data_IF_218479637260
#
_entry.id   IF_218479637260
#
_cell.length_a   1.000
_cell.length_b   1.000
_cell.length_c   1.000
_cell.angle_alpha   90.00
_cell.angle_beta   90.00
_cell.angle_gamma   90.00
#
_symmetry.space_group_name_H-M   'P 1'
#
loop_
_entity.id
_entity.type
_entity.pdbx_description
1 polymer ?
#
# COMPACT_ATOMS: atom_id res chain seq x y z
N UNK A 1 9.18 -37.01 -13.43
CA UNK A 1 9.66 -36.62 -14.76
C UNK A 1 8.64 -36.35 -15.52
N UNK A 2 7.38 -37.19 -15.59
CA UNK A 2 6.19 -37.24 -16.46
C UNK A 2 5.32 -35.71 -16.54
N UNK A 3 5.06 -35.23 -15.19
CA UNK A 3 4.14 -34.03 -14.64
C UNK A 3 4.63 -32.98 -15.66
N UNK A 4 6.33 -32.56 -15.71
CA UNK A 4 6.87 -31.73 -16.14
C UNK A 4 6.83 -31.40 -17.77
N UNK A 5 6.62 -32.54 -18.36
CA UNK A 5 6.11 -32.92 -20.09
C UNK A 5 4.98 -32.31 -20.35
N UNK A 6 3.78 -32.24 -19.40
CA UNK A 6 2.32 -32.22 -20.05
C UNK A 6 2.11 -30.86 -19.74
N UNK A 7 2.44 -30.48 -18.73
CA UNK A 7 1.98 -29.16 -17.82
C UNK A 7 2.71 -27.73 -19.17
N UNK A 8 4.20 -27.82 -19.41
CA UNK A 8 4.98 -26.86 -20.42
C UNK A 8 4.08 -26.43 -21.32
N UNK A 9 3.83 -27.16 -22.35
CA UNK A 9 2.42 -27.51 -23.50
C UNK A 9 1.65 -26.21 -23.48
N UNK A 10 0.84 -26.87 -22.48
CA UNK A 10 -0.43 -26.38 -21.95
C UNK A 10 -0.09 -24.70 -21.77
N UNK A 11 0.78 -24.39 -20.57
CA UNK A 11 1.13 -23.42 -19.85
C UNK A 11 1.56 -22.35 -21.27
N UNK A 12 1.77 -22.63 -22.14
CA UNK A 12 2.53 -21.71 -23.58
C UNK A 12 1.35 -21.47 -24.37
N UNK A 13 0.50 -22.47 -24.48
CA UNK A 13 -0.85 -22.36 -25.27
C UNK A 13 -1.64 -21.57 -24.70
N UNK A 14 -1.83 -21.61 -23.68
CA UNK A 14 -2.82 -20.46 -22.22
C UNK A 14 -1.72 -19.35 -22.77
N UNK A 15 -0.44 -19.03 -22.40
CA UNK A 15 0.20 -17.64 -23.19
C UNK A 15 -0.14 -17.17 -24.33
N UNK A 16 0.05 -17.92 -25.49
CA UNK A 16 0.02 -17.50 -26.62
C UNK A 16 -1.50 -16.87 -26.65
N UNK A 17 -2.54 -17.55 -26.47
CA UNK A 17 -4.06 -17.11 -26.49
C UNK A 17 -3.94 -16.37 -25.71
N UNK A 18 -3.62 -15.79 -24.67
CA UNK A 18 -4.14 -14.49 -24.00
C UNK A 18 -3.37 -13.48 -24.22
N UNK A 19 -1.74 -13.53 -25.29
CA UNK A 19 -1.08 -12.81 -25.88
C UNK A 19 -1.79 -12.30 -27.14
N UNK A 20 -2.57 -13.19 -27.29
CA UNK A 20 -3.36 -13.23 -29.03
C UNK A 20 -4.63 -12.30 -28.39
N UNK A 21 -5.15 -12.69 -27.58
CA UNK A 21 -6.60 -11.88 -26.93
C UNK A 21 -6.14 -10.41 -27.02
N UNK A 22 -4.84 -10.16 -26.12
CA UNK A 22 -4.51 -8.61 -25.57
C UNK A 22 -4.17 -8.03 -27.21
N UNK A 23 -3.63 -8.87 -28.08
CA UNK A 23 -3.47 -7.95 -29.19
C UNK A 23 -4.72 -7.56 -30.43
N UNK A 24 -5.81 -8.27 -29.53
CA UNK A 24 -7.05 -8.16 -30.68
C UNK A 24 -7.83 -7.20 -30.22
N UNK A 25 -7.59 -6.93 -28.69
CA UNK A 25 -8.22 -5.90 -27.86
C UNK A 25 -7.66 -4.42 -28.01
N UNK A 26 -5.96 -4.71 -28.16
CA UNK A 26 -5.31 -3.42 -28.71
C UNK A 26 -5.36 -2.86 -30.19
N UNK A 27 -6.66 -3.70 -31.24
CA UNK A 27 -6.46 -3.36 -32.63
C UNK A 27 -7.71 -2.95 -32.90
N UNK A 28 -8.68 -2.65 -31.61
CA UNK A 28 -9.77 -1.78 -32.05
C UNK A 28 -9.17 -0.53 -32.10
N UNK A 29 -9.79 0.49 -32.94
CA UNK A 29 -8.88 2.20 -33.01
C UNK A 29 -8.94 2.56 -31.73
N UNK A 30 -9.96 2.82 -30.41
CA UNK A 30 -10.01 2.89 -28.95
C UNK A 30 -10.23 2.09 -28.26
N UNK A 31 -9.58 1.23 -27.18
CA UNK A 31 -10.09 0.20 -26.77
C UNK A 31 -10.92 1.18 -25.34
N UNK A 32 -12.14 1.10 -25.05
CA UNK A 32 -12.90 1.61 -23.46
C UNK A 32 -11.95 1.66 -22.60
N UNK A 33 -12.03 2.03 -21.67
CA UNK A 33 -11.51 2.47 -20.51
C UNK A 33 -11.75 0.98 -19.11
N UNK A 34 -12.83 0.20 -19.56
CA UNK A 34 -13.26 -0.81 -19.26
C UNK A 34 -12.64 -1.91 -19.90
N UNK A 35 -12.18 -2.51 -20.81
CA UNK A 35 -11.91 -2.85 -21.69
C UNK A 35 -9.92 -3.10 -21.27
N UNK A 36 -9.63 -1.47 -21.38
CA UNK A 36 -8.35 -2.06 -20.78
C UNK A 36 -8.02 -2.41 -19.32
N UNK A 37 -9.19 -1.86 -18.37
CA UNK A 37 -8.83 -2.26 -17.33
C UNK A 37 -8.70 -4.04 -16.86
N UNK A 38 -9.80 -4.46 -17.67
CA UNK A 38 -10.25 -6.15 -18.04
C UNK A 38 -8.87 -6.63 -18.50
N UNK A 39 -7.96 -6.30 -19.11
CA UNK A 39 -7.26 -6.71 -19.68
C UNK A 39 -5.74 -7.03 -18.80
N UNK A 40 -5.69 -5.54 -17.92
CA UNK A 40 -4.69 -5.67 -17.21
C UNK A 40 -5.02 -6.60 -15.91
N UNK A 41 -6.18 -6.36 -15.93
CA UNK A 41 -6.87 -7.04 -14.02
C UNK A 41 -6.46 -8.60 -15.01
N UNK A 42 -6.84 -9.16 -15.50
CA UNK A 42 -6.43 -10.23 -16.11
C UNK A 42 -4.78 -10.82 -16.35
N UNK A 43 -3.89 -10.11 -16.50
CA UNK A 43 -2.79 -10.29 -16.54
C UNK A 43 -2.13 -9.73 -15.46
N UNK A 44 -2.60 -9.08 -14.42
CA UNK A 44 -2.37 -9.29 -12.82
C UNK A 44 -2.45 -10.43 -12.28
N UNK A 45 -3.80 -11.48 -12.66
CA UNK A 45 -4.30 -12.17 -11.62
C UNK A 45 -3.18 -13.63 -12.23
N UNK A 46 -3.11 -13.52 -13.56
CA UNK A 46 -1.92 -14.37 -13.84
C UNK A 46 -0.55 -14.42 -13.12
N UNK A 47 0.01 -13.36 -13.34
CA UNK A 47 0.97 -12.74 -12.55
C UNK A 47 1.24 -13.26 -11.15
N UNK A 48 -0.09 -12.59 -10.33
CA UNK A 48 -0.14 -13.79 -8.88
C UNK A 48 -0.38 -14.75 -8.55
N UNK A 49 -0.64 -15.73 -10.22
CA UNK A 49 -0.69 -16.94 -10.19
C UNK A 49 0.66 -17.66 -10.16
N UNK A 50 1.88 -16.78 -10.79
CA UNK A 50 2.78 -17.47 -10.95
C UNK A 50 4.33 -17.38 -9.80
N UNK A 51 3.64 -15.93 -8.68
CA UNK A 51 4.12 -15.91 -7.54
C UNK A 51 3.94 -16.38 -6.46
N UNK A 52 2.43 -16.59 -6.54
CA UNK A 52 2.05 -17.86 -5.29
C UNK A 52 2.67 -19.52 -5.77
N UNK A 53 3.03 -19.86 -7.43
CA UNK A 53 3.27 -21.44 -7.59
C UNK A 53 4.85 -21.32 -7.27
N UNK A 54 5.70 -19.96 -7.57
CA UNK A 54 7.44 -19.99 -7.38
C UNK A 54 7.05 -19.97 -5.73
N UNK A 55 6.43 -19.48 -4.60
CA UNK A 55 6.44 -19.31 -3.44
C UNK A 55 6.18 -20.90 -2.91
N UNK A 56 5.43 -21.55 -3.22
CA UNK A 56 5.11 -23.07 -3.39
C UNK A 56 5.97 -23.56 -3.33
N UNK A 57 6.92 -23.41 -4.55
CA UNK A 57 7.76 -24.46 -4.93
C UNK A 57 8.90 -24.23 -4.19
N UNK A 58 9.61 -22.93 -3.84
CA UNK A 58 10.78 -22.51 -2.44
C UNK A 58 10.54 -23.39 -1.40
N UNK A 59 8.74 -23.15 -0.83
CA UNK A 59 8.51 -23.89 0.43
C UNK A 59 8.78 -25.17 0.22
N UNK A 60 8.34 -25.57 -0.50
CA UNK A 60 8.75 -27.42 -0.93
C UNK A 60 10.26 -27.31 -1.51
N UNK A 61 11.30 -26.63 -1.69
CA UNK A 61 12.69 -27.07 -1.49
C UNK A 61 13.26 -26.84 -0.36
N UNK A 62 12.61 -25.50 0.27
CA UNK A 62 13.31 -25.29 1.87
C UNK A 62 12.76 -26.77 2.67
N UNK A 63 11.43 -27.32 2.60
CA UNK A 63 11.14 -28.25 3.62
C UNK A 63 12.22 -29.78 3.02
N UNK A 64 12.56 -29.88 1.84
CA UNK A 64 13.21 -30.69 1.58
C UNK A 64 14.85 -30.68 2.23
N UNK A 65 15.31 -30.11 2.23
CA UNK A 65 16.62 -29.39 2.76
C UNK A 65 16.40 -29.72 3.94
N UNK A 66 15.43 -28.75 5.07
CA UNK A 66 15.41 -29.90 6.66
C UNK A 66 14.94 -31.16 6.77
N UNK A 67 14.62 -31.72 6.02
CA UNK A 67 14.23 -33.50 6.20
C UNK A 67 15.91 -33.80 5.58
N UNK A 68 16.47 -33.57 4.83
CA UNK A 68 18.02 -34.03 4.81
C UNK A 68 18.52 -33.88 5.65
N UNK A 69 18.93 -32.33 6.28
CA UNK A 69 19.43 -32.44 7.74
C UNK A 69 19.01 -33.15 9.05
N UNK A 70 17.69 -33.50 9.65
CA UNK A 70 17.60 -34.13 10.03
C UNK A 70 17.94 -35.58 9.97
N UNK A 71 17.35 -36.41 8.43
CA UNK A 71 18.54 -37.71 8.25
C UNK A 71 19.59 -37.58 8.27
N UNK A 72 20.24 -36.23 8.19
CA UNK A 72 21.73 -36.76 8.43
C UNK A 72 22.18 -36.95 9.94
N UNK A 73 21.44 -35.91 10.99
CA UNK A 73 21.71 -35.72 12.08
C UNK A 73 21.44 -36.87 12.92
N UNK A 74 20.11 -37.81 12.27
CA UNK A 74 19.93 -39.25 13.26
C UNK A 74 20.74 -39.83 12.80
N UNK A 75 21.51 -40.24 11.41
CA UNK A 75 22.75 -40.65 11.38
C UNK A 75 23.44 -40.78 12.29
N UNK A 76 24.30 -39.42 12.48
CA UNK A 76 25.29 -39.21 13.29
C UNK A 76 24.77 -39.54 14.47
N UNK A 77 24.11 -39.18 14.91
CA UNK A 77 23.39 -39.90 16.41
C UNK A 77 23.33 -41.66 16.34
N UNK A 78 22.73 -42.51 15.68
CA UNK A 78 22.76 -43.62 15.53
C UNK A 78 24.20 -44.02 15.06
N UNK A 79 25.42 -43.22 14.60
CA UNK A 79 26.64 -43.79 14.58
C UNK A 79 27.19 -43.51 15.93
N UNK A 80 27.06 -42.65 16.47
CA UNK A 80 27.44 -42.55 18.61
C UNK A 80 27.08 -43.35 18.93
N UNK A 81 25.79 -43.57 19.28
CA UNK A 81 25.41 -44.98 19.87
C UNK A 81 25.78 -46.01 19.78
N UNK A 82 26.08 -46.44 18.59
CA UNK A 82 26.95 -47.70 18.17
C UNK A 82 28.09 -47.73 18.74
N UNK A 83 29.08 -46.49 18.36
CA UNK A 83 30.65 -46.29 19.10
C UNK A 83 30.61 -46.46 20.70
N UNK A 84 29.44 -45.68 21.11
CA UNK A 84 29.31 -45.65 22.17
C UNK A 84 29.14 -47.24 23.06
N UNK A 85 28.39 -48.15 22.65
CA UNK A 85 28.15 -49.81 22.69
C UNK A 85 29.45 -50.74 22.41
N UNK A 86 30.09 -50.06 21.80
CA UNK A 86 31.09 -50.95 20.94
C UNK A 86 32.82 -50.20 22.45
N UNK A 87 32.32 -49.43 22.86
CA UNK A 87 33.50 -49.29 24.18
C UNK A 87 32.97 -49.19 25.28
N UNK A 88 31.29 -49.38 25.64
CA UNK A 88 31.16 -50.62 26.86
C UNK A 88 32.06 -51.88 26.84
N UNK A 89 31.01 -52.50 25.70
CA UNK A 89 31.71 -53.77 25.26
C UNK A 89 32.84 -54.19 25.57
N UNK A 90 33.89 -53.15 25.68
CA UNK A 90 35.65 -52.90 25.46
C UNK A 90 35.93 -53.00 27.13
N UNK A 91 35.01 -52.16 27.55
CA UNK A 91 35.18 -52.08 29.02
C UNK A 91 35.20 -52.86 30.27
N UNK A 92 36.29 -53.42 30.55
CA UNK A 92 36.21 -54.16 31.95
C UNK A 92 35.55 -54.56 33.06
N UNK A 93 34.31 -55.68 32.90
CA UNK A 93 33.04 -55.83 34.36
C UNK A 93 33.61 -55.17 35.23
N UNK A 94 33.38 -54.55 35.57
CA UNK A 94 33.84 -54.36 37.26
C UNK A 94 32.77 -55.48 38.12
N UNK A 95 33.81 -56.10 39.16
CA UNK A 95 33.58 -56.69 40.14
C UNK A 95 32.88 -56.37 41.41
N UNK A 96 32.00 -57.08 41.73
CA UNK A 96 30.53 -57.18 42.51
C UNK A 96 31.68 -56.70 43.56
N UNK A 97 31.36 -55.60 44.23
CA UNK A 97 31.03 -55.47 45.43
C UNK A 97 29.51 -55.52 46.11
N UNK A 98 29.00 -56.35 46.51
CA UNK A 98 27.57 -55.92 47.32
C UNK A 98 27.94 -54.70 48.61
N UNK A 99 26.68 -54.09 48.90
CA UNK A 99 26.51 -53.14 49.57
C UNK A 99 25.82 -51.73 49.18
N UNK A 100 23.79 -52.17 49.28
CA UNK A 100 23.26 -50.86 49.07
C UNK A 100 23.33 -49.60 50.03
N UNK A 101 23.54 -48.67 49.18
CA UNK A 101 23.52 -47.12 49.93
C UNK A 101 22.19 -46.81 51.32
N UNK A 102 22.24 -46.48 52.16
CA UNK A 102 20.50 -45.88 52.50
C UNK A 102 20.24 -44.39 51.86
N UNK A 103 18.90 -44.50 51.77
CA UNK A 103 17.98 -43.78 51.32
C UNK A 103 18.32 -42.10 52.06
N UNK A 104 18.98 -41.01 51.11
CA UNK A 104 18.90 -39.67 51.68
C UNK A 104 17.51 -39.51 50.93
N UNK A 105 16.90 -38.42 52.30
CA UNK A 105 15.43 -37.69 51.77
C UNK A 105 15.62 -36.76 51.08
N UNK A 106 14.96 -36.88 49.97
CA UNK A 106 14.59 -35.58 49.41
C UNK A 106 13.14 -34.41 50.01
N UNK A 107 13.81 -32.83 49.95
CA UNK A 107 13.14 -32.22 50.85
C UNK A 107 11.90 -31.86 49.19
N UNK A 108 10.74 -32.14 49.68
CA UNK A 108 9.32 -31.87 48.61
C UNK A 108 9.21 -30.34 47.94
N UNK A 109 9.19 -30.08 46.55
CA UNK A 109 8.92 -28.62 46.23
C UNK A 109 7.73 -28.24 46.20
N UNK A 110 7.74 -27.12 46.63
CA UNK A 110 6.09 -26.34 47.36
C UNK A 110 5.44 -26.17 45.88
N UNK A 111 3.90 -26.43 45.25
CA UNK A 111 3.27 -26.59 44.26
C UNK A 111 2.90 -25.01 43.89
N UNK A 112 2.85 -24.98 42.52
CA UNK A 112 2.53 -23.95 41.84
C UNK A 112 1.37 -22.71 42.23
N UNK A 113 0.61 -23.26 43.05
CA UNK A 113 0.01 -22.09 44.10
C UNK A 113 0.10 -20.99 45.23
N UNK A 114 1.43 -21.41 45.32
CA UNK A 114 1.87 -20.18 46.15
C UNK A 114 2.66 -18.87 46.01
N UNK A 115 2.86 -18.96 44.52
CA UNK A 115 3.55 -17.68 43.78
C UNK A 115 2.51 -16.41 43.44
N UNK A 116 1.22 -15.97 44.26
CA UNK A 116 0.72 -14.55 44.38
C UNK A 116 0.73 -13.88 43.31
N UNK A 117 0.34 -14.19 42.06
CA UNK A 117 -0.02 -13.75 40.31
C UNK A 117 -0.71 -12.64 41.06
N UNK A 118 -1.24 -11.56 41.52
CA UNK A 118 -2.69 -10.95 41.84
C UNK A 118 -2.89 -10.45 39.81
N UNK A 119 -4.01 -10.26 39.83
CA UNK A 119 -4.96 -9.61 39.22
C UNK A 119 -4.04 -9.04 37.44
N UNK A 120 -4.31 -9.77 36.56
CA UNK A 120 -4.66 -8.96 34.96
C UNK A 120 -5.07 -7.84 34.89
N UNK A 121 -5.28 -6.30 35.03
CA UNK A 121 -5.95 -5.43 34.73
C UNK A 121 -6.96 -5.79 33.52
N UNK A 122 -8.33 -5.53 33.15
CA UNK A 122 -8.76 -6.37 32.49
C UNK A 122 -8.80 -5.00 31.41
N UNK A 123 -8.43 -5.31 30.02
CA UNK A 123 -8.79 -4.73 28.90
C UNK A 123 -10.12 -4.04 28.76
N UNK A 124 -10.33 -2.37 29.66
CA UNK A 124 -10.80 -1.43 29.22
C UNK A 124 -11.06 -0.51 28.00
N UNK A 125 -11.58 -0.64 27.60
CA UNK A 125 -12.27 -0.26 25.76
C UNK A 125 -12.39 -0.55 24.89
N UNK A 126 -13.64 -0.95 24.54
CA UNK A 126 -13.98 -1.67 23.08
C UNK A 126 -13.74 -0.42 22.41
N UNK A 127 -12.95 -1.34 20.87
CA UNK A 127 -12.37 -0.24 19.69
C UNK A 127 -13.11 1.00 19.59
N UNK A 128 -12.88 2.14 19.59
CA UNK A 128 -13.74 3.43 18.56
C UNK A 128 -14.23 2.62 17.24
N UNK A 129 -15.01 2.95 16.93
CA UNK A 129 -15.35 2.41 15.50
C UNK A 129 -14.59 2.64 14.46
N UNK A 130 -13.40 1.77 14.05
CA UNK A 130 -12.08 2.15 13.36
C UNK A 130 -12.68 1.24 11.81
N UNK A 131 -12.87 2.24 10.87
CA UNK A 131 -12.76 1.87 9.59
C UNK A 131 -11.79 2.11 8.50
N UNK A 132 -11.19 1.34 8.42
CA UNK A 132 -10.08 0.82 7.62
C UNK A 132 -10.55 -0.04 5.97
N UNK A 133 -10.33 0.95 4.92
CA UNK A 133 -10.18 0.45 3.23
C UNK A 133 -9.19 0.89 2.96
N UNK A 134 -8.62 0.44 1.33
CA UNK A 134 -7.73 0.73 0.70
C UNK A 134 -8.41 1.11 -0.58
N UNK A 135 -8.17 2.48 -0.83
CA UNK A 135 -8.18 2.74 -2.17
C UNK A 135 -7.37 2.50 -3.15
N UNK A 136 -7.32 2.53 -4.57
CA UNK A 136 -6.52 2.21 -5.61
C UNK A 136 -6.58 3.94 -6.47
N UNK A 137 -5.70 4.24 -6.33
CA UNK A 137 -5.29 5.99 -6.80
C UNK A 137 -4.38 6.28 -7.43
N UNK A 138 -4.41 5.94 -9.02
CA UNK A 138 -3.26 6.02 -9.87
C UNK A 138 -2.24 4.67 -9.78
N UNK A 139 -3.08 3.44 -9.99
CA UNK A 139 -2.22 2.32 -9.50
C UNK A 139 -1.66 2.45 -7.83
N UNK A 140 -1.78 3.51 -7.08
CA UNK A 140 -1.09 3.01 -6.30
C UNK A 140 -2.34 2.95 -4.92
N UNK A 141 -2.02 1.79 -4.03
CA UNK A 141 -3.01 1.36 -2.69
C UNK A 141 -2.74 2.61 -1.60
N UNK A 142 -3.54 3.61 -1.55
CA UNK A 142 -3.92 4.65 -0.46
C UNK A 142 -4.90 3.81 0.57
N UNK A 143 -4.22 4.38 2.02
CA UNK A 143 -5.22 3.89 2.89
C UNK A 143 -6.17 4.80 3.41
N UNK A 144 -7.24 4.69 3.59
CA UNK A 144 -8.08 5.35 4.26
C UNK A 144 -8.62 5.16 6.19
N UNK A 145 -8.23 5.69 6.85
CA UNK A 145 -8.67 5.23 8.12
C UNK A 145 -9.69 6.24 8.96
N UNK A 146 -10.74 5.40 9.18
CA UNK A 146 -12.26 6.71 9.62
C UNK A 146 -12.27 6.29 11.13
N UNK A 147 -11.87 7.53 12.10
CA UNK A 147 -11.63 6.94 13.38
C UNK A 147 -12.59 7.91 14.21
N UNK A 148 -12.92 7.29 15.19
CA UNK A 148 -14.03 7.94 16.06
C UNK A 148 -13.41 8.99 17.27
N UNK A 149 -13.33 9.99 17.14
CA UNK A 149 -12.88 10.85 18.66
C UNK A 149 -13.88 10.47 19.54
N UNK A 150 -13.08 10.83 21.21
CA UNK A 150 -14.37 10.68 22.65
C UNK A 150 -15.48 11.91 22.12
N UNK A 151 -15.29 12.92 21.84
CA UNK A 151 -16.40 13.66 21.29
C UNK A 151 -17.47 13.14 20.56
N UNK A 152 -17.30 12.23 19.80
CA UNK A 152 -18.31 11.63 19.01
C UNK A 152 -18.65 11.48 17.44
N UNK A 153 -17.59 12.86 17.72
CA UNK A 153 -16.85 13.39 16.06
C UNK A 153 -16.47 12.33 14.93
N UNK A 154 -16.53 11.83 13.15
CA UNK A 154 -15.76 11.07 13.32
C UNK A 154 -14.35 12.27 12.43
N UNK A 155 -12.98 11.41 12.25
CA UNK A 155 -11.63 11.84 11.51
C UNK A 155 -11.58 11.59 10.54
N UNK A 156 -11.56 11.58 9.45
CA UNK A 156 -10.96 10.87 8.16
C UNK A 156 -9.43 10.94 7.90
N UNK A 157 -8.82 10.19 7.93
CA UNK A 157 -7.36 10.24 7.82
C UNK A 157 -7.10 9.46 6.34
N UNK A 158 -6.42 10.39 5.70
CA UNK A 158 -5.80 9.64 4.40
C UNK A 158 -4.32 9.33 4.74
N UNK A 159 -4.00 8.40 3.99
CA UNK A 159 -2.56 7.67 4.26
C UNK A 159 -1.73 7.15 3.37
N UNK A 160 -1.30 8.81 2.72
CA UNK A 160 -0.43 8.24 1.56
C UNK A 160 0.88 7.66 1.89
N UNK A 161 1.11 7.03 0.34
CA UNK A 161 3.26 7.01 0.67
C UNK A 161 3.73 7.59 1.13
N UNK A 162 4.73 7.70 2.25
CA UNK A 162 5.62 8.18 2.73
C UNK A 162 6.88 8.38 1.79
N UNK A 163 7.39 10.01 1.12
CA UNK A 163 8.11 10.30 0.10
C UNK A 163 8.38 11.81 1.16
N UNK A 164 9.73 11.92 1.20
CA UNK A 164 10.71 13.21 1.74
C UNK A 164 9.86 14.28 0.64
N UNK A 165 9.75 15.26 0.99
CA UNK A 165 9.30 16.31 0.28
C UNK A 165 10.37 17.41 -0.50
N UNK A 166 11.65 16.72 0.43
CA UNK A 166 12.88 17.71 -0.51
C UNK A 166 13.27 16.45 -2.08
N UNK A 167 12.62 15.23 -1.99
CA UNK A 167 12.68 14.54 -2.91
C UNK A 167 11.72 14.85 -4.36
N UNK A 168 10.35 15.49 -3.65
CA UNK A 168 9.32 15.34 -4.49
C UNK A 168 9.46 16.76 -5.30
N UNK A 169 9.64 17.60 -4.34
CA UNK A 169 10.25 19.49 -5.07
C UNK A 169 10.69 19.31 -6.06
N UNK A 170 12.31 18.37 -5.76
CA UNK A 170 13.19 18.19 -6.82
C UNK A 170 12.22 17.41 -8.41
N UNK A 171 12.25 16.27 -7.93
CA UNK A 171 11.05 15.90 -9.02
C UNK A 171 10.09 16.56 -9.83
N UNK A 172 9.15 17.35 -8.45
CA UNK A 172 8.15 18.43 -9.48
C UNK A 172 8.81 19.64 -10.58
N UNK A 173 10.31 19.96 -9.98
CA UNK A 173 11.07 20.80 -10.77
C UNK A 173 11.53 20.59 -11.79
N UNK A 174 11.77 19.06 -11.52
CA UNK A 174 12.52 18.50 -13.20
C UNK A 174 11.69 18.20 -14.26
N UNK A 175 10.66 17.69 -13.43
CA UNK A 175 9.35 17.36 -14.41
C UNK A 175 8.43 18.23 -15.07
N UNK A 176 8.04 19.72 -14.68
CA UNK A 176 7.60 20.59 -14.86
C UNK A 176 8.22 21.25 -16.14
N UNK A 177 9.77 21.23 -15.89
CA UNK A 177 10.63 21.80 -17.70
C UNK A 177 10.17 20.72 -18.71
N UNK A 178 10.32 19.26 -18.31
CA UNK A 178 10.38 18.72 -19.35
C UNK A 178 8.24 18.55 -19.84
N UNK A 179 7.79 18.75 -18.51
CA UNK A 179 6.10 18.32 -19.01
C UNK A 179 5.59 19.60 -19.81
N UNK A 180 5.99 20.66 -20.14
CA UNK A 180 5.97 21.91 -21.49
C UNK A 180 6.14 21.52 -22.62
N UNK A 181 7.09 20.26 -22.58
CA UNK A 181 7.69 19.75 -24.11
C UNK A 181 7.22 18.18 -24.87
N UNK A 182 6.61 17.89 -23.73
CA UNK A 182 5.86 16.75 -24.28
C UNK A 182 4.92 15.85 -22.59
N UNK A 183 3.53 15.80 -22.72
CA UNK A 183 2.60 15.42 -21.60
C UNK A 183 2.81 13.43 -21.72
N UNK A 184 3.17 13.17 -22.81
CA UNK A 184 3.27 12.17 -23.14
C UNK A 184 4.21 10.75 -21.85
N UNK A 185 5.11 11.56 -21.73
CA UNK A 185 6.22 11.36 -20.42
C UNK A 185 5.55 10.72 -19.28
N UNK A 186 4.60 10.70 -19.05
CA UNK A 186 3.88 10.45 -18.08
C UNK A 186 4.00 8.85 -17.56
N UNK A 187 3.58 8.93 -18.85
CA UNK A 187 3.31 7.03 -18.80
C UNK A 187 4.61 6.38 -19.06
N UNK A 188 5.73 7.19 -19.60
CA UNK A 188 7.24 6.29 -19.83
C UNK A 188 7.74 5.80 -17.93
N UNK A 189 8.16 4.64 -18.07
CA UNK A 189 8.61 3.93 -16.65
C UNK A 189 9.79 4.11 -16.28
N UNK A 190 10.24 4.12 -17.69
CA UNK A 190 11.91 4.46 -17.68
C UNK A 190 12.87 5.69 -17.35
N UNK A 191 11.68 7.12 -17.86
CA UNK A 191 11.54 8.69 -17.90
C UNK A 191 11.58 9.00 -16.19
N UNK A 192 10.44 8.08 -15.75
CA UNK A 192 10.08 8.56 -14.12
C UNK A 192 11.26 7.92 -13.08
N UNK A 193 11.70 6.96 -14.11
CA UNK A 193 13.29 6.01 -12.77
C UNK A 193 14.36 6.88 -13.00
N UNK A 194 14.11 7.44 -14.00
CA UNK A 194 15.61 8.44 -14.14
C UNK A 194 15.31 9.71 -13.36
N UNK A 195 14.56 10.28 -13.42
CA UNK A 195 13.64 11.35 -12.17
C UNK A 195 14.03 11.21 -11.50
N UNK A 196 13.67 9.60 -10.92
CA UNK A 196 13.49 9.30 -9.00
C UNK A 196 15.11 9.36 -9.17
N UNK A 197 16.14 8.78 -10.02
CA UNK A 197 17.23 8.44 -9.45
C UNK A 197 18.45 9.64 -9.83
N UNK A 198 17.76 10.54 -10.33
CA UNK A 198 18.44 12.24 -10.48
C UNK A 198 17.68 12.82 -8.93
N UNK A 199 16.46 12.65 -8.70
CA UNK A 199 16.33 13.21 -7.50
C UNK A 199 16.60 12.87 -5.95
N UNK A 200 17.03 11.48 -5.91
CA UNK A 200 17.22 10.55 -5.08
C UNK A 200 19.20 11.08 -5.05
N UNK A 201 20.36 11.10 -6.47
CA UNK A 201 21.16 11.46 -5.94
C UNK A 201 21.43 13.13 -5.31
N UNK A 202 20.32 13.54 -6.19
CA UNK A 202 21.00 14.99 -5.71
C UNK A 202 20.39 15.50 -4.13
N UNK A 203 19.80 14.55 -3.42
CA UNK A 203 19.53 14.99 -1.98
C UNK A 203 20.37 13.84 -1.12
N UNK A 204 20.99 12.54 -1.59
CA UNK A 204 22.18 11.56 -0.95
C UNK A 204 21.03 10.55 0.01
N UNK A 205 20.01 10.42 -0.04
CA UNK A 205 19.05 9.27 -0.01
C UNK A 205 19.30 7.82 -0.65
N UNK A 206 18.99 6.83 -0.19
CA UNK A 206 18.95 5.73 -0.51
C UNK A 206 18.12 5.23 -1.91
N UNK A 207 18.52 4.99 -2.93
CA UNK A 207 17.55 4.27 -4.08
C UNK A 207 16.81 2.97 -3.79
N UNK A 208 15.28 3.11 -4.15
CA UNK A 208 14.89 2.16 -3.66
C UNK A 208 13.61 1.96 -4.93
N UNK A 209 13.50 0.36 -5.55
CA UNK A 209 12.75 0.48 -6.51
C UNK A 209 11.26 0.92 -6.50
N UNK A 210 10.88 1.53 -4.99
CA UNK A 210 9.77 1.99 -4.93
C UNK A 210 9.44 3.75 -4.92
N UNK A 211 10.62 3.80 -4.99
CA UNK A 211 10.64 5.56 -5.02
C UNK A 211 9.59 6.03 -6.18
N UNK A 212 10.54 5.47 -7.24
CA UNK A 212 9.78 5.91 -8.64
C UNK A 212 8.14 5.98 -8.95
N UNK A 213 7.56 4.58 -7.79
CA UNK A 213 6.44 4.46 -7.70
C UNK A 213 5.33 5.86 -7.32
N UNK A 214 6.18 6.07 -5.73
CA UNK A 214 5.61 7.25 -5.05
C UNK A 214 5.84 8.24 -5.45
N UNK A 215 6.73 8.72 -6.42
CA UNK A 215 7.30 9.97 -7.03
C UNK A 215 6.41 10.01 -8.40
N UNK A 216 5.92 8.81 -8.84
CA UNK A 216 4.53 9.19 -10.07
C UNK A 216 3.63 9.38 -9.26
N UNK A 217 3.07 8.55 -8.59
CA UNK A 217 1.92 9.10 -7.62
C UNK A 217 1.51 10.22 -7.48
N UNK A 218 2.56 11.63 -6.39
CA UNK A 218 2.50 12.22 -6.33
C UNK A 218 2.62 13.10 -7.65
N UNK A 219 3.61 13.01 -8.39
CA UNK A 219 3.43 13.94 -9.96
C UNK A 219 2.39 14.29 -10.86
N UNK A 220 1.21 12.73 -10.87
CA UNK A 220 -0.10 12.24 -11.09
C UNK A 220 -0.64 13.00 -10.98
N UNK A 221 -1.11 13.23 -8.89
CA UNK A 221 -1.86 13.73 -8.25
C UNK A 221 -1.52 15.26 -8.18
N UNK A 222 -0.71 15.41 -8.45
CA UNK A 222 -0.65 17.07 -8.61
C UNK A 222 -0.51 17.77 -9.16
N UNK A 223 -0.13 17.39 -10.65
CA UNK A 223 -0.14 17.72 -12.16
C UNK A 223 -1.62 17.39 -13.28
N UNK A 224 -1.91 16.41 -12.94
CA UNK A 224 -2.56 16.24 -13.91
C UNK A 224 -4.36 15.95 -13.01
N UNK A 225 -3.78 15.33 -11.34
CA UNK A 225 -4.85 15.38 -10.33
C UNK A 225 -5.54 16.19 -9.93
N UNK A 226 -6.11 16.60 -8.76
CA UNK A 226 -6.70 17.44 -8.32
C UNK A 226 -6.02 17.44 -7.12
N UNK A 227 -4.58 16.95 -6.95
CA UNK A 227 -3.59 17.45 -5.62
C UNK A 227 -4.22 16.96 -4.41
N UNK A 228 -4.33 17.85 -3.43
CA UNK A 228 -4.83 17.19 -1.95
C UNK A 228 -6.37 16.75 -2.17
N UNK A 229 -6.75 16.89 -3.11
CA UNK A 229 -8.24 17.09 -3.23
C UNK A 229 -8.55 15.46 -3.64
N UNK A 230 -7.42 14.78 -4.29
CA UNK A 230 -7.23 13.65 -5.47
C UNK A 230 -8.05 12.58 -4.53
N UNK A 231 -6.91 12.00 -3.25
CA UNK A 231 -8.04 10.85 -2.65
C UNK A 231 -9.25 11.03 -1.97
N UNK A 232 -10.24 12.23 -1.69
CA UNK A 232 -10.72 12.37 -1.44
C UNK A 232 -12.60 12.16 -2.71
N UNK A 233 -11.77 12.85 -3.97
CA UNK A 233 -12.65 12.32 -4.94
C UNK A 233 -12.12 10.81 -5.59
N UNK A 234 -11.23 9.88 -5.55
CA UNK A 234 -11.59 8.67 -5.50
C UNK A 234 -12.37 7.71 -4.90
N UNK A 235 -12.44 8.63 -3.64
CA UNK A 235 -13.58 7.39 -2.81
C UNK A 235 -15.04 7.82 -3.62
N UNK A 236 -15.96 6.36 -3.48
CA UNK A 236 -16.98 6.60 -4.49
C UNK A 236 -17.96 6.84 -2.55
N UNK A 237 -17.58 6.58 -1.41
CA UNK A 237 -18.11 6.95 -0.53
C UNK A 237 -18.82 8.96 0.09
N UNK A 238 -17.79 9.38 -0.69
CA UNK A 238 -17.85 10.65 -0.30
C UNK A 238 -18.25 11.67 -1.76
N UNK A 239 -19.77 12.19 -0.48
CA UNK A 239 -20.74 12.76 -1.49
C UNK A 239 -20.48 14.22 -1.35
N UNK A 240 -20.11 15.01 -1.02
CA UNK A 240 -19.58 16.38 -1.18
C UNK A 240 -19.00 16.47 -0.39
N UNK A 241 -17.71 17.13 -0.97
CA UNK A 241 -16.34 17.77 -0.19
C UNK A 241 -16.24 19.52 0.31
N UNK A 242 -16.19 20.21 1.05
CA UNK A 242 -15.46 21.29 1.13
C UNK A 242 -14.61 21.94 1.74
N UNK A 243 -14.00 23.19 1.25
CA UNK A 243 -13.15 23.65 1.89
C UNK A 243 -13.37 25.39 1.98
N UNK A 244 -13.02 25.74 3.00
CA UNK A 244 -13.41 27.20 3.73
C UNK A 244 -12.29 28.12 3.45
N UNK A 245 -10.94 27.67 2.98
CA UNK A 245 -9.76 28.69 2.88
C UNK A 245 -8.32 27.28 3.71
N UNK A 246 -7.45 28.38 3.38
CA UNK A 246 -6.07 28.11 3.88
C UNK A 246 -6.20 27.76 5.07
N UNK A 247 -5.47 26.76 5.56
CA UNK A 247 -4.97 26.56 6.74
C UNK A 247 -6.39 25.99 7.90
N UNK A 248 -8.00 25.45 6.70
CA UNK A 248 -8.51 24.75 7.53
C UNK A 248 -8.70 23.30 7.22
N UNK A 249 -9.08 22.26 7.84
CA UNK A 249 -9.48 21.58 7.69
C UNK A 249 -10.51 21.53 6.23
N UNK A 250 -10.34 20.42 5.27
CA UNK A 250 -11.50 19.95 4.51
C UNK A 250 -12.45 19.32 5.00
N UNK A 251 -13.87 19.53 4.96
CA UNK A 251 -15.14 18.95 5.44
C UNK A 251 -15.54 18.09 4.18
N UNK A 252 -15.74 16.83 4.85
CA UNK A 252 -16.49 15.89 3.77
C UNK A 252 -17.48 15.05 4.41
N UNK A 253 -18.44 15.30 3.52
CA UNK A 253 -20.23 14.89 3.83
C UNK A 253 -19.79 13.20 2.91
N UNK A 254 -19.53 12.14 4.12
CA UNK A 254 -19.49 10.59 3.82
C UNK A 254 -21.13 9.91 3.94
N UNK A 255 -21.33 9.59 2.88
CA UNK A 255 -22.96 8.29 2.67
C UNK A 255 -23.28 8.60 3.69
N UNK A 256 -22.69 7.31 4.90
CA UNK A 256 -23.10 7.02 5.82
C UNK A 256 -22.94 7.54 7.18
N UNK A 257 -22.04 8.25 7.41
CA UNK A 257 -21.81 8.77 8.65
C UNK A 257 -22.00 10.30 8.56
N UNK A 258 -22.52 11.45 7.95
CA UNK A 258 -22.43 12.49 7.54
C UNK A 258 -21.39 13.36 7.68
N UNK A 259 -21.30 14.47 7.83
CA UNK A 259 -20.28 15.44 7.88
C UNK A 259 -19.14 15.33 8.89
N UNK A 260 -17.74 14.95 8.57
CA UNK A 260 -16.47 14.75 9.29
C UNK A 260 -15.38 15.69 8.49
N UNK A 261 -14.65 15.78 9.88
CA UNK A 261 -13.24 16.39 9.23
C UNK A 261 -12.41 15.49 8.17
N UNK A 262 -11.56 16.40 7.79
CA UNK A 262 -10.18 15.03 7.02
C UNK A 262 -8.95 15.85 8.02
N UNK A 263 -8.08 15.20 7.97
CA UNK A 263 -7.00 15.77 8.03
C UNK A 263 -5.48 16.21 6.98
N UNK A 264 -6.18 17.05 5.97
CA UNK A 264 -5.96 17.00 4.94
C UNK A 264 -6.21 18.85 4.98
N UNK A 265 -5.33 19.98 4.93
CA UNK A 265 -5.44 21.00 4.57
C UNK A 265 -4.63 21.58 3.52
N UNK A 266 -5.16 22.65 2.77
CA UNK A 266 -4.37 24.33 1.99
C UNK A 266 -3.74 24.30 2.81
N UNK A 267 -2.49 24.89 2.90
CA UNK A 267 -1.63 25.95 3.70
C UNK A 267 -1.79 27.46 2.78
N UNK A 268 -1.65 27.22 1.71
CA UNK A 268 -1.93 28.39 0.81
C UNK A 268 -3.18 28.86 0.27
N UNK A 269 -3.57 30.39 0.34
CA UNK A 269 -5.14 30.50 -0.69
C UNK A 269 -4.38 30.50 -2.23
N UNK A 270 -3.17 30.87 -2.25
CA UNK A 270 -2.55 30.86 -4.14
C UNK A 270 -3.01 29.20 -4.45
N UNK A 271 -2.58 28.58 -3.71
CA UNK A 271 -2.44 26.63 -4.30
C UNK A 271 -4.24 26.60 -4.68
N UNK A 272 -5.08 26.76 -3.33
CA UNK A 272 -6.58 26.65 -3.64
C UNK A 272 -6.76 27.36 -5.16
N UNK A 273 -6.70 29.02 -5.18
CA UNK A 273 -6.54 29.84 -6.10
C UNK A 273 -6.41 29.13 -7.74
N UNK A 274 -5.03 28.08 -7.87
CA UNK A 274 -4.52 28.02 -8.81
C UNK A 274 -5.35 27.42 -9.25
N UNK A 275 -5.63 25.79 -8.43
CA UNK A 275 -6.68 24.91 -8.66
C UNK A 275 -8.23 25.14 -9.29
N UNK A 276 -9.00 26.18 -8.63
CA UNK A 276 -9.80 27.07 -9.17
C UNK A 276 -10.43 27.15 -10.31
N UNK A 277 -8.81 28.49 -10.63
CA UNK A 277 -8.61 28.31 -12.07
C UNK A 277 -8.47 27.37 -13.27
N UNK A 278 -7.47 26.40 -12.82
CA UNK A 278 -7.14 25.27 -14.10
C UNK A 278 -8.47 24.72 -14.25
N UNK A 279 -9.55 24.15 -12.93
CA UNK A 279 -10.58 24.04 -13.28
C UNK A 279 -11.61 24.72 -14.28
N UNK A 280 -11.77 26.00 -14.22
CA UNK A 280 -12.27 27.11 -14.29
C UNK A 280 -11.92 26.30 -16.52
N UNK A 281 -10.54 26.89 -16.70
CA UNK A 281 -10.05 26.82 -17.87
C UNK A 281 -10.52 25.06 -18.69
N UNK A 282 -10.00 24.23 -17.63
CA UNK A 282 -10.87 23.08 -18.49
C UNK A 282 -12.41 22.43 -18.56
N UNK A 283 -13.09 23.44 -17.68
CA UNK A 283 -14.15 23.68 -18.56
C UNK A 283 -14.81 24.68 -18.72
N UNK A 284 -13.92 25.12 -19.54
CA UNK A 284 -13.86 26.50 -20.61
C UNK A 284 -14.83 27.97 -20.13
N UNK A 285 -14.23 27.98 -19.12
CA UNK A 285 -14.82 29.71 -18.14
C UNK A 285 -13.43 30.20 -17.85
N UNK A 286 -13.31 31.31 -18.18
CA UNK A 286 -12.73 32.14 -17.23
C UNK A 286 -12.67 32.73 -15.92
N UNK A 287 -12.28 32.57 -15.04
CA UNK A 287 -12.45 33.20 -13.62
C UNK A 287 -11.02 34.74 -14.29
N UNK A 288 -11.76 36.11 -13.59
CA UNK A 288 -10.83 37.08 -13.06
C UNK A 288 -11.60 37.88 -12.08
N UNK A 289 -10.76 38.99 -11.80
CA UNK A 289 -11.23 40.04 -10.71
C UNK A 289 -12.63 40.15 -10.66
N UNK A 290 -13.84 40.80 -11.87
CA UNK A 290 -14.88 40.79 -12.03
C UNK A 290 -15.97 39.71 -11.63
N UNK A 291 -15.20 37.90 -12.44
CA UNK A 291 -16.39 37.27 -12.13
C UNK A 291 -15.57 36.41 -11.45
N UNK A 292 -15.03 36.19 -9.86
CA UNK A 292 -14.55 35.33 -8.93
C UNK A 292 -15.42 33.83 -8.91
N UNK A 293 -17.08 34.02 -8.92
CA UNK A 293 -17.56 32.63 -8.73
C UNK A 293 -16.94 31.76 -9.96
N UNK A 294 -17.24 30.66 -9.67
CA UNK A 294 -17.02 29.23 -10.58
C UNK A 294 -18.16 28.13 -10.17
N UNK A 295 -18.96 28.29 -11.23
CA UNK A 295 -20.08 27.38 -10.74
C UNK A 295 -19.73 26.25 -11.95
N UNK A 296 -19.65 25.08 -12.04
CA UNK A 296 -19.35 24.23 -13.31
C UNK A 296 -19.50 22.90 -12.99
N UNK A 297 -20.08 22.17 -14.09
CA UNK A 297 -19.96 20.18 -13.71
C UNK A 297 -18.92 19.96 -14.54
N UNK A 298 -17.97 19.06 -13.81
CA UNK A 298 -16.39 18.24 -14.88
C UNK A 298 -16.83 16.49 -14.28
N UNK A 299 -16.78 15.97 -15.32
CA UNK A 299 -16.35 14.35 -15.08
C UNK A 299 -17.69 13.46 -13.77
N UNK A 300 -18.61 14.39 -13.62
CA UNK A 300 -19.71 13.52 -12.95
C UNK A 300 -19.21 14.34 -11.57
N UNK A 301 -19.18 15.83 -11.37
CA UNK A 301 -18.24 16.39 -10.16
C UNK A 301 -19.43 17.37 -10.69
N UNK A 302 -19.87 18.51 -9.48
CA UNK A 302 -19.89 19.61 -9.37
C UNK A 302 -19.14 20.61 -8.58
N UNK A 303 -18.52 21.55 -9.33
CA UNK A 303 -17.74 22.45 -8.00
C UNK A 303 -18.00 23.70 -8.11
N UNK A 304 -18.47 24.17 -7.03
CA UNK A 304 -18.56 25.33 -6.74
C UNK A 304 -17.51 26.46 -5.81
N UNK A 305 -16.76 27.06 -6.74
CA UNK A 305 -16.25 28.07 -5.84
C UNK A 305 -15.76 29.33 -6.29
N UNK A 306 -15.24 30.08 -5.00
CA UNK A 306 -15.12 31.32 -5.44
C UNK A 306 -13.24 31.65 -5.36
N UNK A 307 -13.11 32.44 -5.58
CA UNK A 307 -11.90 33.07 -5.94
C UNK A 307 -11.50 33.98 -5.08
N UNK A 308 -10.64 34.11 -4.12
CA UNK A 308 -10.62 35.56 -3.01
C UNK A 308 -9.02 35.94 -3.26
N UNK A 309 -9.12 37.25 -3.37
CA UNK A 309 -8.14 38.33 -3.42
C UNK A 309 -7.72 38.98 -2.60
N UNK A 310 -6.57 39.56 -2.22
CA UNK A 310 -6.21 40.82 -1.10
C UNK A 310 -6.77 40.74 0.38
N UNK A 311 -6.74 39.11 0.28
CA UNK A 311 -6.92 38.48 1.70
C UNK A 311 -8.13 38.15 2.05
N UNK A 312 -9.12 38.10 1.17
CA UNK A 312 -10.07 37.26 1.18
C UNK A 312 -9.69 35.80 0.89
N UNK A 313 -10.64 35.03 1.71
CA UNK A 313 -10.12 33.46 1.80
C UNK A 313 -11.02 33.00 0.20
N UNK A 314 -10.37 31.68 -0.26
CA UNK A 314 -10.60 30.96 -1.06
C UNK A 314 -11.96 30.17 -1.20
N UNK A 315 -13.10 30.04 -1.59
CA UNK A 315 -13.44 28.45 -1.08
C UNK A 315 -13.82 27.88 -2.61
N UNK A 316 -13.88 26.26 -2.10
CA UNK A 316 -14.81 25.78 -3.01
C UNK A 316 -15.32 24.26 -2.13
N UNK A 317 -16.48 23.85 -2.92
CA UNK A 317 -17.33 22.67 -3.15
C UNK A 317 -17.32 22.21 -4.24
N UNK A 318 -17.73 20.86 -3.91
CA UNK A 318 -17.05 19.60 -4.74
C UNK A 318 -18.15 18.71 -5.02
N UNK A 319 -19.17 18.42 -5.08
CA UNK A 319 -20.63 17.57 -5.08
C UNK A 319 -20.54 16.25 -5.67
N UNK A 320 -20.28 15.37 -5.45
CA UNK A 320 -20.39 14.33 -6.63
C UNK A 320 -21.95 14.16 -6.69
N UNK A 321 -22.22 14.12 -8.43
CA UNK A 321 -23.61 13.88 -9.01
C UNK A 321 -23.87 12.45 -9.30
N UNK A 322 -24.70 11.83 -8.03
CA UNK A 322 -25.18 10.33 -8.65
C UNK A 322 -26.05 10.33 -9.85
N UNK A 323 -25.00 9.44 -10.77
CA UNK A 323 -25.94 9.85 -11.96
C UNK A 323 -27.53 8.92 -11.68
#
# INVERSE_FOLDING_TARGET
MATRFIMDPLMKEERETVAEILRLVEKKPYPTKETVQLARFVDSCFYVIEEVKKEELKKKQELERIRKQKEAEERRKAEERKREKELEAMAPVPEKSDELPPMLNIPEIPTLAELGLEDVPKPQKAPLAKREYVLQVYENPIGILIEKEEDGTYLYKVIEPNLEPVILEKARDMYGKEFERDNSLFDDPSFLKRVAEKATNKVGFGYTDLIPQKIHYYLERDILGAGVFDPLLYDPKIKEISCEGPNKNIKINYADLGSMETTLSISDNEILNRFIKRLATAAGKTLNEQNPILDTTFEGFKFEGTIGMGGGSSRITIRRLEE
#
